data_IF_322701822803
#
_entry.id   IF_322701822803
#
_cell.length_a   1.000
_cell.length_b   1.000
_cell.length_c   1.000
_cell.angle_alpha   90.00
_cell.angle_beta   90.00
_cell.angle_gamma   90.00
#
_symmetry.space_group_name_H-M   'P 1'
#
loop_
_entity.id
_entity.type
_entity.pdbx_description
1 polymer ?
#
# COMPACT_ATOMS: atom_id res chain seq x y z
N UNK A 1 23.53 7.93 -44.38
CA UNK A 1 22.47 8.81 -43.42
C UNK A 1 21.09 8.24 -43.03
N UNK A 2 20.80 7.73 -44.23
CA UNK A 2 19.10 6.74 -44.24
C UNK A 2 19.26 5.58 -42.87
N UNK A 3 19.98 5.01 -43.49
CA UNK A 3 19.95 3.65 -42.69
C UNK A 3 20.11 3.67 -41.05
N UNK A 4 20.51 5.26 -40.18
CA UNK A 4 20.78 5.38 -38.75
C UNK A 4 19.37 5.74 -38.72
N UNK A 5 18.92 6.64 -39.48
CA UNK A 5 17.14 6.91 -39.42
C UNK A 5 16.55 5.91 -39.20
N UNK A 6 16.57 4.74 -39.92
CA UNK A 6 15.55 3.36 -40.04
C UNK A 6 15.84 2.99 -39.01
N UNK A 7 16.92 2.37 -38.15
CA UNK A 7 17.43 1.75 -37.10
C UNK A 7 16.60 2.58 -35.91
N UNK A 8 16.86 3.78 -35.96
CA UNK A 8 16.12 4.57 -34.83
C UNK A 8 14.66 4.21 -34.82
N UNK A 9 14.30 4.25 -35.85
CA UNK A 9 12.37 3.97 -35.87
C UNK A 9 12.06 3.33 -35.30
N UNK A 10 12.59 2.43 -36.14
CA UNK A 10 12.46 0.83 -35.28
C UNK A 10 12.55 0.60 -33.78
N UNK A 11 13.45 0.92 -33.47
CA UNK A 11 13.82 1.32 -31.72
C UNK A 11 12.98 1.53 -31.19
N UNK A 12 12.64 2.24 -31.50
CA UNK A 12 11.41 3.74 -30.80
C UNK A 12 10.18 3.04 -31.20
N UNK A 13 9.93 1.93 -31.78
CA UNK A 13 8.52 1.21 -32.03
C UNK A 13 9.12 0.19 -30.66
N UNK A 14 9.97 -0.55 -30.77
CA UNK A 14 10.66 -1.81 -29.76
C UNK A 14 9.95 -1.26 -28.63
N UNK A 15 10.54 -0.06 -28.35
CA UNK A 15 10.47 0.44 -26.80
C UNK A 15 9.19 0.80 -26.48
N UNK A 16 8.18 1.15 -27.61
CA UNK A 16 6.61 1.65 -27.48
C UNK A 16 6.05 0.83 -26.63
N UNK A 17 6.63 -0.48 -27.74
CA UNK A 17 5.26 -1.64 -27.89
C UNK A 17 6.14 -2.23 -26.25
N UNK A 18 7.19 -2.44 -25.52
CA UNK A 18 7.79 -2.89 -24.24
C UNK A 18 7.20 -2.09 -23.27
N UNK A 19 6.93 -0.74 -23.37
CA UNK A 19 6.55 0.28 -22.42
C UNK A 19 5.08 -0.19 -22.28
N UNK A 20 4.46 -0.14 -23.35
CA UNK A 20 2.85 -0.57 -23.15
C UNK A 20 3.00 -1.84 -22.87
N UNK A 21 2.81 -3.30 -22.98
CA UNK A 21 3.33 -4.59 -22.27
C UNK A 21 3.84 -4.09 -21.05
N UNK A 22 4.76 -4.01 -20.74
CA UNK A 22 4.89 -3.82 -19.09
C UNK A 22 4.55 -3.02 -18.44
N UNK A 23 3.65 -2.14 -18.70
CA UNK A 23 2.88 -0.96 -17.90
C UNK A 23 1.41 -1.91 -17.63
N UNK A 24 1.07 -2.90 -19.01
CA UNK A 24 0.24 -3.50 -18.36
C UNK A 24 0.28 -4.50 -17.75
N UNK A 25 1.62 -5.59 -17.44
CA UNK A 25 1.63 -6.38 -16.10
C UNK A 25 2.28 -5.92 -15.35
N UNK A 26 2.74 -4.67 -14.71
CA UNK A 26 2.84 -4.17 -13.74
C UNK A 26 1.33 -3.59 -12.93
N UNK A 27 0.23 -3.31 -13.93
CA UNK A 27 -0.91 -3.40 -13.35
C UNK A 27 -1.26 -4.71 -13.01
N UNK A 28 -1.42 -5.86 -14.11
CA UNK A 28 -1.68 -7.27 -13.27
C UNK A 28 -1.10 -7.67 -12.17
N UNK A 29 0.12 -7.28 -11.92
CA UNK A 29 0.70 -8.02 -11.28
C UNK A 29 -0.15 -7.38 -9.29
N UNK A 30 -0.57 -6.09 -9.52
CA UNK A 30 -1.06 -5.47 -8.27
C UNK A 30 -2.53 -6.68 -8.28
N UNK A 31 -2.96 -7.35 -9.25
CA UNK A 31 -4.59 -7.95 -9.55
C UNK A 31 -4.38 -9.21 -9.13
N UNK A 32 -3.02 -9.93 -9.14
CA UNK A 32 -2.62 -11.17 -8.62
C UNK A 32 -1.72 -11.19 -7.48
N UNK A 33 -1.63 -10.03 -7.03
CA UNK A 33 -0.71 -9.92 -5.94
C UNK A 33 0.45 -10.71 -5.87
N UNK A 34 1.43 -10.01 -7.23
CA UNK A 34 2.76 -11.15 -7.49
C UNK A 34 3.39 -10.00 -7.89
N UNK A 35 4.65 -10.47 -7.92
CA UNK A 35 5.45 -9.63 -8.76
C UNK A 35 6.09 -10.43 -9.78
N UNK A 36 5.48 -10.61 -11.12
CA UNK A 36 5.46 -11.57 -12.06
C UNK A 36 5.22 -12.90 -11.67
N UNK A 37 6.09 -14.09 -11.56
CA UNK A 37 5.74 -15.26 -10.85
C UNK A 37 5.44 -15.22 -9.40
N UNK A 38 5.98 -14.43 -8.47
CA UNK A 38 6.81 -14.52 -7.49
C UNK A 38 5.23 -14.30 -6.57
N UNK A 39 4.51 -14.76 -5.83
CA UNK A 39 3.27 -14.04 -5.08
C UNK A 39 3.71 -13.00 -3.83
N UNK A 40 2.86 -12.06 -3.54
CA UNK A 40 3.20 -11.66 -2.26
C UNK A 40 2.83 -11.72 -0.84
N UNK A 41 3.50 -11.43 -0.16
CA UNK A 41 2.95 -11.96 1.25
C UNK A 41 1.74 -11.82 1.47
N UNK A 42 0.92 -12.59 2.29
CA UNK A 42 -0.53 -12.10 2.70
C UNK A 42 -0.70 -10.81 3.77
N UNK A 43 -1.51 -9.92 3.40
CA UNK A 43 -1.64 -9.22 4.58
C UNK A 43 -1.71 -9.45 5.82
N UNK A 44 -1.07 -9.19 6.62
CA UNK A 44 -1.00 -9.56 8.40
C UNK A 44 -1.68 -8.72 8.75
N UNK A 45 -2.42 -7.59 8.73
CA UNK A 45 -3.09 -6.30 9.56
C UNK A 45 -4.56 -7.02 9.87
N UNK A 46 -5.05 -7.13 10.74
CA UNK A 46 -6.25 -7.55 11.36
C UNK A 46 -7.53 -6.45 10.82
N UNK A 47 -6.87 -5.32 10.87
CA UNK A 47 -7.72 -4.26 10.27
C UNK A 47 -7.83 -4.47 8.41
N UNK A 48 -8.83 -4.97 8.10
CA UNK A 48 -9.61 -5.54 6.80
C UNK A 48 -8.81 -6.84 6.38
N UNK A 49 -9.30 -8.20 6.69
CA UNK A 49 -8.53 -9.06 6.64
C UNK A 49 -8.75 -9.41 5.46
N UNK A 50 -9.51 -9.01 4.57
CA UNK A 50 -10.03 -9.25 3.41
C UNK A 50 -9.49 -8.31 2.43
N UNK A 51 -8.42 -7.49 2.85
CA UNK A 51 -7.98 -6.49 1.75
C UNK A 51 -6.63 -6.85 0.95
N UNK A 52 -6.61 -6.62 0.01
CA UNK A 52 -5.85 -7.07 -0.47
C UNK A 52 -4.12 -6.18 -0.36
N UNK A 53 -3.64 -7.07 -0.71
CA UNK A 53 -1.67 -6.03 -0.27
C UNK A 53 -1.74 -5.05 -1.28
N UNK A 54 -1.07 -3.89 -1.48
CA UNK A 54 -0.27 -3.19 -1.82
C UNK A 54 -1.91 -2.19 -2.99
N UNK A 55 -2.75 -2.64 -2.34
CA UNK A 55 -4.22 -2.30 -3.21
C UNK A 55 -5.43 -1.69 -2.14
N UNK A 56 -4.86 -0.84 -1.17
CA UNK A 56 -6.21 -0.36 -0.39
C UNK A 56 -6.77 0.87 -0.93
N UNK A 57 -6.60 1.90 -1.37
CA UNK A 57 -7.39 2.94 -2.45
C UNK A 57 -7.00 2.75 -3.54
N UNK A 58 -5.96 1.93 -4.01
CA UNK A 58 -5.66 2.04 -5.27
C UNK A 58 -4.74 2.83 -5.98
N UNK A 59 -4.14 3.98 -5.44
CA UNK A 59 -3.44 4.66 -4.84
C UNK A 59 -2.05 4.55 -5.91
N UNK A 60 -1.21 3.30 -4.87
CA UNK A 60 0.02 3.02 -5.30
C UNK A 60 -0.13 2.39 -7.06
N UNK A 61 -1.02 1.23 -7.19
CA UNK A 61 -1.47 1.08 -8.76
C UNK A 61 -1.52 1.94 -9.42
N UNK A 62 -1.97 2.89 -9.68
CA UNK A 62 -2.44 4.44 -10.52
C UNK A 62 -1.32 5.02 -10.46
N UNK A 63 -0.10 5.15 -9.18
CA UNK A 63 0.52 5.95 -9.66
C UNK A 63 2.22 5.26 -10.43
N UNK A 64 1.89 4.50 -10.64
CA UNK A 64 3.32 4.11 -11.61
C UNK A 64 2.46 4.90 -12.99
N UNK A 65 4.07 5.79 -13.11
CA UNK A 65 4.40 6.22 -14.72
C UNK A 65 5.86 5.61 -15.39
N UNK A 66 5.55 5.95 -16.36
CA UNK A 66 6.91 5.61 -17.27
C UNK A 66 6.89 6.55 -18.13
N UNK A 67 8.43 6.78 -18.32
CA UNK A 67 9.48 7.57 -19.15
C UNK A 67 10.09 7.05 -20.10
N UNK A 68 10.35 7.23 -21.35
CA UNK A 68 10.21 6.55 -22.75
C UNK A 68 12.12 8.08 -23.51
N UNK A 69 13.16 7.21 -23.02
CA UNK A 69 14.27 8.38 -24.12
C UNK A 69 14.94 7.44 -25.08
N UNK A 70 15.78 7.86 -25.58
CA UNK A 70 15.73 6.70 -27.32
C UNK A 70 16.15 5.89 -27.21
N UNK A 71 17.03 4.82 -25.94
CA UNK A 71 17.00 3.25 -25.80
C UNK A 71 16.84 3.17 -24.07
N UNK A 72 16.07 3.58 -23.91
CA UNK A 72 16.00 3.37 -22.41
C UNK A 72 14.16 3.85 -21.85
N UNK A 73 13.78 3.18 -21.01
CA UNK A 73 12.22 2.88 -20.70
C UNK A 73 12.67 3.27 -19.08
N UNK A 74 11.69 4.42 -18.20
CA UNK A 74 12.18 4.39 -16.70
C UNK A 74 10.51 4.08 -16.34
N UNK A 75 10.34 3.27 -15.22
CA UNK A 75 8.80 3.08 -14.57
C UNK A 75 9.02 3.96 -13.47
N UNK A 76 8.55 4.96 -12.83
CA UNK A 76 8.41 5.53 -11.53
C UNK A 76 7.48 5.73 -10.83
N UNK A 77 7.18 6.13 -9.43
CA UNK A 77 6.52 6.72 -8.63
C UNK A 77 6.56 7.99 -8.58
N UNK A 78 5.91 9.04 -7.34
CA UNK A 78 6.38 9.60 -6.77
C UNK A 78 5.66 10.13 -5.43
N UNK A 79 5.35 8.49 -5.14
CA UNK A 79 4.37 8.25 -4.13
C UNK A 79 5.73 8.19 -3.08
N UNK A 80 5.64 8.81 -2.22
CA UNK A 80 6.74 8.77 -1.03
C UNK A 80 6.83 7.20 -0.27
N UNK A 81 5.54 7.03 0.06
CA UNK A 81 5.61 5.09 0.61
C UNK A 81 6.41 3.76 -0.12
N UNK A 82 6.32 4.33 -1.47
CA UNK A 82 6.38 3.18 -2.65
C UNK A 82 8.10 2.29 -2.57
N UNK A 83 8.90 3.43 -2.21
CA UNK A 83 10.34 3.18 -1.81
C UNK A 83 10.10 2.16 -0.70
N UNK A 84 9.58 2.14 0.47
CA UNK A 84 9.33 1.40 1.64
C UNK A 84 9.20 0.14 1.37
N UNK A 85 7.95 0.19 0.28
CA UNK A 85 7.33 -1.22 -0.18
C UNK A 85 8.40 -2.12 -1.10
N UNK A 86 9.32 -1.29 -1.52
CA UNK A 86 10.07 -2.01 -2.64
C UNK A 86 10.98 -2.21 -2.03
N UNK A 87 11.73 -1.51 -1.21
CA UNK A 87 13.50 -1.57 -0.86
C UNK A 87 13.40 -2.34 0.86
N UNK A 88 11.93 -2.56 1.26
CA UNK A 88 11.96 -2.19 2.54
C UNK A 88 12.25 -1.59 3.57
N UNK A 89 12.17 -0.96 5.25
CA UNK A 89 12.81 -0.23 6.17
C UNK A 89 11.85 -0.11 7.15
N UNK A 90 12.52 0.71 7.88
CA UNK A 90 11.69 0.64 9.28
C UNK A 90 11.31 2.23 9.35
N UNK A 91 9.83 1.82 9.65
CA UNK A 91 9.17 3.26 9.81
C UNK A 91 8.73 3.88 11.07
N UNK A 92 9.35 4.66 11.60
CA UNK A 92 9.45 5.55 13.07
C UNK A 92 8.31 5.81 13.28
N UNK A 93 7.57 5.50 14.37
CA UNK A 93 6.29 6.22 15.00
C UNK A 93 6.43 7.49 15.37
N UNK A 94 5.78 8.46 14.59
CA UNK A 94 6.01 9.75 15.00
C UNK A 94 5.01 10.07 16.04
N UNK A 95 5.10 11.58 16.67
CA UNK A 95 4.01 12.06 17.78
C UNK A 95 2.58 11.77 17.29
N UNK A 96 2.43 12.35 15.91
CA UNK A 96 1.16 12.54 15.09
C UNK A 96 0.90 11.28 14.93
N UNK A 97 1.51 10.16 14.64
CA UNK A 97 1.06 8.44 14.50
C UNK A 97 0.57 8.51 15.17
N UNK A 98 1.44 8.52 16.70
CA UNK A 98 0.79 8.34 17.99
C UNK A 98 -0.73 8.46 18.34
N UNK A 99 -0.78 9.90 18.21
CA UNK A 99 -1.78 10.98 18.53
C UNK A 99 -3.00 10.08 17.52
N UNK A 100 -2.99 9.40 16.34
CA UNK A 100 -3.59 9.65 15.41
C UNK A 100 -4.13 7.92 16.17
N UNK A 101 -3.38 7.33 16.01
CA UNK A 101 -3.71 5.80 17.11
C UNK A 101 -4.58 5.88 18.20
N UNK A 102 -3.86 6.82 19.11
CA UNK A 102 -4.67 6.70 20.17
C UNK A 102 -5.89 7.44 20.14
N UNK A 103 -6.23 8.15 19.41
CA UNK A 103 -7.67 8.82 18.52
C UNK A 103 -8.63 7.47 17.87
N UNK A 104 -7.95 6.69 17.35
CA UNK A 104 -8.52 5.17 16.71
C UNK A 104 -8.65 4.53 17.93
N UNK A 105 -7.89 4.20 18.84
CA UNK A 105 -7.96 3.26 20.38
C UNK A 105 -9.25 3.93 21.18
N UNK A 106 -9.06 5.32 21.89
CA UNK A 106 -11.08 5.94 21.95
C UNK A 106 -11.87 5.46 20.90
N UNK A 107 -11.87 5.87 19.89
CA UNK A 107 -13.02 5.66 19.00
C UNK A 107 -13.44 4.19 19.04
N UNK A 108 -12.13 3.05 19.00
CA UNK A 108 -12.73 1.65 19.02
C UNK A 108 -13.31 0.86 20.30
N UNK A 109 -12.68 1.45 21.32
CA UNK A 109 -12.62 1.63 22.95
C UNK A 109 -14.31 1.99 23.41
N UNK A 110 -15.07 2.83 22.48
CA UNK A 110 -16.43 3.02 22.66
C UNK A 110 -16.43 3.77 23.78
N UNK A 111 -15.34 4.71 24.87
CA UNK A 111 -15.88 6.00 25.29
C UNK A 111 -17.15 6.51 24.94
N UNK A 112 -17.55 5.86 23.83
CA UNK A 112 -18.76 5.82 22.92
C UNK A 112 -19.72 5.06 23.26
N UNK A 113 -19.87 3.87 23.58
CA UNK A 113 -20.33 2.65 24.12
C UNK A 113 -20.98 2.51 25.33
N UNK A 114 -20.73 3.63 25.59
CA UNK A 114 -21.24 2.74 27.24
C UNK A 114 -23.02 3.09 26.84
N UNK A 115 -23.55 2.22 28.14
CA UNK A 115 -25.40 2.13 28.25
C UNK A 115 -25.07 3.73 29.34
N UNK A 116 -26.25 4.60 29.57
CA UNK A 116 -26.30 5.33 30.29
C UNK A 116 -26.32 5.11 31.55
N UNK A 117 -25.97 3.55 32.58
CA UNK A 117 -25.69 3.40 33.15
C UNK A 117 -24.14 3.15 33.71
N UNK A 118 -23.46 3.89 32.32
CA UNK A 118 -21.78 3.51 32.77
C UNK A 118 -21.26 2.23 32.24
N UNK A 119 -22.27 1.09 31.75
CA UNK A 119 -21.40 -0.24 32.05
C UNK A 119 -21.32 -0.48 30.67
N UNK A 120 -20.01 -1.62 30.28
CA UNK A 120 -19.77 -1.84 28.99
C UNK A 120 -20.96 -2.35 28.06
N UNK A 121 -21.38 -1.68 27.13
CA UNK A 121 -22.10 -3.16 25.83
C UNK A 121 -21.56 -4.50 25.36
N UNK A 122 -22.36 -5.77 26.00
CA UNK A 122 -21.40 -6.86 25.62
C UNK A 122 -22.02 -7.60 24.36
N UNK A 123 -22.73 -6.51 23.58
CA UNK A 123 -23.23 -7.16 22.13
C UNK A 123 -21.50 -7.34 21.04
N UNK A 124 -22.32 -8.24 19.61
CA UNK A 124 -21.13 -8.78 19.11
C UNK A 124 -20.45 -7.15 18.56
N UNK A 125 -20.71 -6.67 18.13
CA UNK A 125 -20.11 -5.20 17.41
C UNK A 125 -19.11 -4.68 18.97
N UNK A 126 -19.12 -5.08 19.73
CA UNK A 126 -18.23 -4.27 20.77
C UNK A 126 -17.11 -5.05 21.01
N UNK A 127 -17.24 -6.56 21.14
CA UNK A 127 -16.17 -7.91 20.61
C UNK A 127 -15.70 -7.50 19.94
N UNK A 128 -15.31 -7.08 18.54
CA UNK A 128 -15.26 -6.56 17.23
C UNK A 128 -14.01 -4.93 17.61
N UNK A 129 -14.68 -4.28 17.99
CA UNK A 129 -14.29 -3.29 18.53
C UNK A 129 -13.29 -3.28 19.83
N UNK A 130 -13.27 -4.05 20.44
CA UNK A 130 -12.44 -4.84 21.83
C UNK A 130 -11.11 -5.00 20.51
N UNK A 131 -10.77 -6.49 19.46
CA UNK A 131 -9.97 -6.64 18.75
C UNK A 131 -9.52 -5.53 18.06
N UNK A 132 -10.33 -4.48 17.11
CA UNK A 132 -9.58 -3.19 17.03
C UNK A 132 -8.39 -2.12 17.95
N UNK A 133 -9.45 -2.32 19.09
CA UNK A 133 -8.79 -1.39 20.15
C UNK A 133 -7.68 -1.76 20.67
N UNK A 134 -7.07 -3.05 20.69
CA UNK A 134 -6.08 -3.68 21.13
C UNK A 134 -5.16 -3.72 19.95
N UNK A 135 -5.26 -4.05 18.75
CA UNK A 135 -4.57 -3.37 17.64
C UNK A 135 -3.89 -1.87 17.52
N UNK A 136 -4.97 -1.01 18.09
CA UNK A 136 -4.46 0.71 17.94
C UNK A 136 -3.64 1.30 18.90
N UNK A 137 -3.80 0.08 20.43
CA UNK A 137 -2.99 0.52 21.32
C UNK A 137 -1.50 -0.36 21.13
N UNK A 138 -1.99 -1.34 20.69
CA UNK A 138 -0.04 -1.71 20.39
C UNK A 138 0.43 -1.12 19.14
N UNK A 139 -0.08 -0.46 18.32
CA UNK A 139 0.43 0.34 17.05
C UNK A 139 0.81 2.10 18.20
N UNK A 140 0.03 2.56 19.13
CA UNK A 140 0.57 3.61 19.65
C UNK A 140 1.35 3.71 20.37
N UNK A 141 1.27 2.01 20.90
CA UNK A 141 2.77 2.38 22.01
C UNK A 141 4.06 1.54 21.63
N UNK A 142 3.89 1.05 20.13
CA UNK A 142 5.40 0.91 18.92
C UNK A 142 6.28 2.47 19.47
N UNK A 143 7.33 2.02 19.28
CA UNK A 143 8.47 2.86 19.26
C UNK A 143 8.75 3.21 18.17
N UNK A 144 9.75 1.79 17.15
CA UNK A 144 9.71 1.54 15.79
C UNK A 144 9.36 0.34 15.33
N UNK A 145 9.69 -0.27 14.28
CA UNK A 145 9.11 -1.09 13.77
C UNK A 145 8.95 -1.31 11.76
N UNK A 146 9.58 -2.45 11.94
CA UNK A 146 9.22 -2.92 10.29
C UNK A 146 7.99 -3.25 9.97
N UNK A 147 7.15 -2.65 8.81
CA UNK A 147 5.95 -2.87 8.44
C UNK A 147 6.21 -3.11 7.30
#
# INVERSE_FOLDING_TARGET
>A
MKMKSETQSILRRILKDIQVEMSDEFDQNFEREAFFSEAWQRRRSPMRPDGHILVDTGQLRRSIQSRTTENSITFYTDLPYAAIHNEGGEIVVTPRMKKYFWHKYYEATGSFGRKKDGSRRNDKRTVQLSDEAEFWKFMALKKAGTY
#
